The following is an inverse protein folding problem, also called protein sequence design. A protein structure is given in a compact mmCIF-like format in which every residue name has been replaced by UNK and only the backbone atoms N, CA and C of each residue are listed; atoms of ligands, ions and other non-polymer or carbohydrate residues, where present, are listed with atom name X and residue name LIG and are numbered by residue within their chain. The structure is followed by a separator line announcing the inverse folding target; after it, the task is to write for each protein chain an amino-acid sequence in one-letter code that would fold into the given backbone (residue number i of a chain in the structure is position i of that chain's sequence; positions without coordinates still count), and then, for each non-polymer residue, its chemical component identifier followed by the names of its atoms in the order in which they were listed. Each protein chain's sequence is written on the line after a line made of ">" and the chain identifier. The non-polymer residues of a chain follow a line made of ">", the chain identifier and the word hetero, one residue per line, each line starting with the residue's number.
data_IF_441556344849
#
_entry.id   IF_441556344849
#
_cell.length_a   1.000
_cell.length_b   1.000
_cell.length_c   1.000
_cell.angle_alpha   90.00
_cell.angle_beta   90.00
_cell.angle_gamma   90.00
#
_symmetry.space_group_name_H-M   'P 1'
#
loop_
_entity.id
_entity.type
_entity.pdbx_description
1 polymer ?
#
# COMPACT_ATOMS: atom_id res chain seq x y z
N UNK A 1 -43.85 41.88 -25.50
CA UNK A 1 -43.37 41.75 -27.16
C UNK A 1 -41.94 41.87 -27.32
N UNK A 2 -40.94 40.69 -27.35
CA UNK A 2 -40.83 39.63 -28.33
C UNK A 2 -39.86 38.80 -27.80
N UNK A 3 -40.54 37.25 -28.13
CA UNK A 3 -40.03 36.62 -27.54
C UNK A 3 -38.46 35.73 -28.63
N UNK A 4 -38.20 35.48 -27.79
CA UNK A 4 -36.76 34.35 -28.59
C UNK A 4 -36.09 33.11 -28.05
N UNK A 5 -36.94 32.12 -27.89
CA UNK A 5 -36.56 30.17 -27.63
C UNK A 5 -36.08 29.68 -28.55
N UNK A 6 -34.61 29.15 -28.29
CA UNK A 6 -34.05 28.32 -28.97
C UNK A 6 -34.05 26.91 -27.73
N UNK A 7 -34.08 26.09 -27.84
CA UNK A 7 -34.29 24.89 -28.92
C UNK A 7 -33.46 23.40 -28.86
N UNK A 8 -33.34 22.89 -28.10
CA UNK A 8 -32.32 21.45 -27.53
C UNK A 8 -31.79 20.77 -29.35
N UNK A 9 -30.39 19.97 -29.16
CA UNK A 9 -30.68 19.03 -29.41
C UNK A 9 -30.35 17.96 -28.45
N UNK A 10 -31.18 17.24 -27.87
CA UNK A 10 -30.54 15.99 -27.16
C UNK A 10 -29.36 15.06 -28.04
N UNK A 11 -28.58 14.44 -27.03
CA UNK A 11 -27.84 13.79 -28.07
C UNK A 11 -27.86 12.15 -27.25
N UNK A 12 -29.25 11.56 -27.64
CA UNK A 12 -29.13 9.82 -26.51
C UNK A 12 -28.38 9.43 -28.03
N UNK A 13 -27.08 8.44 -27.43
CA UNK A 13 -26.78 6.98 -27.59
C UNK A 13 -26.55 6.37 -26.25
N UNK A 14 -27.50 5.40 -26.73
CA UNK A 14 -27.01 3.95 -27.29
C UNK A 14 -26.75 2.88 -26.33
N UNK A 15 -26.68 2.20 -25.43
CA UNK A 15 -26.61 0.62 -25.20
C UNK A 15 -25.11 -0.01 -25.76
N UNK A 16 -24.15 -0.06 -25.19
CA UNK A 16 -23.66 -1.17 -25.34
C UNK A 16 -22.92 -2.10 -24.49
N UNK A 17 -23.98 -2.82 -23.90
CA UNK A 17 -23.27 -3.99 -23.15
C UNK A 17 -21.56 -4.55 -23.82
N UNK A 18 -21.03 -4.56 -22.47
CA UNK A 18 -20.03 -5.68 -22.79
C UNK A 18 -19.34 -5.61 -21.35
N UNK A 19 -20.65 -6.24 -20.31
CA UNK A 19 -19.65 -7.66 -19.83
C UNK A 19 -18.47 -8.27 -20.03
N UNK A 20 -17.43 -7.88 -20.09
CA UNK A 20 -16.37 -9.26 -20.01
C UNK A 20 -15.52 -8.88 -18.59
N UNK A 21 -16.16 -9.38 -17.72
CA UNK A 21 -15.25 -10.31 -16.25
C UNK A 21 -13.65 -10.73 -17.21
N UNK A 22 -12.38 -9.90 -16.91
CA UNK A 22 -11.17 -10.34 -17.30
C UNK A 22 -10.89 -11.04 -16.02
N UNK A 23 -11.29 -12.16 -15.23
CA UNK A 23 -10.40 -12.84 -14.78
C UNK A 23 -9.00 -13.19 -15.49
N UNK A 24 -7.84 -12.77 -14.82
CA UNK A 24 -6.21 -12.65 -15.28
C UNK A 24 -5.85 -13.83 -14.03
N UNK A 25 -6.81 -14.95 -14.20
CA UNK A 25 -5.91 -16.07 -13.78
C UNK A 25 -4.61 -16.17 -14.68
N UNK A 26 -3.87 -16.07 -13.45
CA UNK A 26 -1.96 -16.01 -13.52
C UNK A 26 -2.16 -17.34 -13.58
N UNK A 27 -1.72 -18.71 -14.47
CA UNK A 27 -1.32 -19.58 -14.81
C UNK A 27 0.50 -19.37 -14.58
N UNK A 28 1.03 -19.75 -13.57
CA UNK A 28 2.21 -19.87 -13.94
C UNK A 28 2.71 -21.25 -14.13
N UNK A 29 2.96 -21.00 -15.83
CA UNK A 29 3.57 -22.40 -16.01
C UNK A 29 5.25 -22.53 -15.05
N UNK A 30 5.13 -23.48 -14.27
CA UNK A 30 6.32 -23.72 -13.70
C UNK A 30 6.83 -24.78 -14.67
N UNK A 31 8.11 -24.09 -15.48
CA UNK A 31 9.18 -25.09 -16.21
C UNK A 31 9.65 -25.27 -15.31
N UNK A 32 9.70 -26.83 -14.72
CA UNK A 32 10.29 -27.85 -13.70
C UNK A 32 11.65 -28.27 -15.03
N UNK A 33 12.79 -28.01 -13.93
CA UNK A 33 14.22 -28.67 -14.72
C UNK A 33 14.58 -29.48 -14.10
N UNK A 34 14.69 -30.50 -14.77
CA UNK A 34 15.14 -32.05 -14.28
C UNK A 34 16.02 -32.15 -13.15
N UNK A 35 15.91 -32.02 -11.62
CA UNK A 35 16.76 -32.69 -11.22
C UNK A 35 17.07 -33.82 -10.87
N UNK A 36 17.98 -34.78 -11.17
CA UNK A 36 18.38 -36.10 -10.87
C UNK A 36 18.32 -36.43 -9.55
N UNK A 37 17.76 -37.10 -8.92
CA UNK A 37 18.01 -38.11 -8.00
C UNK A 37 18.23 -37.62 -6.58
N UNK A 38 17.50 -38.29 -5.73
CA UNK A 38 17.56 -38.63 -4.68
C UNK A 38 16.12 -39.51 -3.93
N UNK A 39 15.92 -40.84 -3.83
CA UNK A 39 14.10 -41.43 -4.12
C UNK A 39 14.60 -41.51 -2.46
N UNK A 40 13.86 -40.31 -1.63
CA UNK A 40 13.23 -40.15 0.09
C UNK A 40 11.91 -40.30 -0.65
N UNK A 41 11.55 -41.65 -0.05
CA UNK A 41 9.61 -41.84 -0.14
C UNK A 41 8.91 -41.07 0.57
N UNK A 42 9.37 -39.80 0.76
CA UNK A 42 8.30 -38.50 1.39
C UNK A 42 7.05 -38.96 0.70
N UNK A 43 5.97 -39.29 1.58
CA UNK A 43 4.77 -39.14 1.09
C UNK A 43 4.24 -37.78 1.24
N UNK A 44 4.09 -37.13 0.18
CA UNK A 44 3.79 -35.77 -0.38
C UNK A 44 1.85 -35.93 0.41
N UNK A 45 1.99 -35.66 1.60
CA UNK A 45 0.72 -35.03 1.94
C UNK A 45 -0.09 -34.58 1.24
N UNK A 46 -1.42 -34.30 0.64
CA UNK A 46 -2.32 -33.30 -0.06
C UNK A 46 -1.82 -32.01 0.37
N UNK A 47 -1.07 -30.87 0.12
CA UNK A 47 -1.40 -29.51 0.02
C UNK A 47 -2.82 -29.63 0.42
N UNK A 48 -3.48 -29.19 1.59
CA UNK A 48 -4.34 -28.81 1.61
C UNK A 48 -4.25 -27.31 1.30
N UNK A 49 -4.71 -26.87 -0.22
CA UNK A 49 -4.67 -25.32 -0.43
C UNK A 49 -5.79 -24.88 0.42
N UNK A 50 -5.07 -23.65 2.01
CA UNK A 50 -6.08 -23.42 2.56
C UNK A 50 -6.65 -22.50 1.96
N UNK A 51 -7.93 -22.68 1.48
CA UNK A 51 -8.54 -21.37 1.36
C UNK A 51 -8.08 -20.00 1.28
N UNK A 52 -7.84 -19.01 0.29
CA UNK A 52 -7.11 -17.67 0.46
C UNK A 52 -8.44 -17.07 1.02
N UNK A 53 -8.52 -16.78 2.41
CA UNK A 53 -9.04 -15.82 2.93
C UNK A 53 -9.34 -14.87 1.75
N UNK A 54 -10.56 -14.01 2.02
CA UNK A 54 -11.09 -12.58 1.34
C UNK A 54 -10.96 -11.82 2.15
N UNK A 55 -10.95 -10.10 1.56
CA UNK A 55 -10.37 -9.22 2.21
C UNK A 55 -11.41 -8.83 3.22
N UNK A 56 -13.27 -9.56 2.97
CA UNK A 56 -14.05 -9.15 4.66
C UNK A 56 -13.80 -9.96 5.42
N UNK A 57 -13.14 -11.74 5.01
CA UNK A 57 -12.92 -12.87 6.20
C UNK A 57 -11.87 -11.92 7.18
N UNK A 58 -11.03 -11.22 6.24
CA UNK A 58 -9.93 -10.76 7.14
C UNK A 58 -10.23 -9.52 8.08
N UNK A 59 -10.77 -8.71 7.42
CA UNK A 59 -11.78 -7.51 7.97
C UNK A 59 -12.13 -7.88 9.50
N UNK A 60 -13.07 -9.19 9.30
CA UNK A 60 -13.94 -9.70 10.40
C UNK A 60 -12.86 -10.13 11.67
N UNK A 61 -11.43 -10.76 11.35
CA UNK A 61 -10.38 -11.17 12.17
C UNK A 61 -9.69 -9.90 12.76
N UNK A 62 -9.47 -9.61 11.81
CA UNK A 62 -8.73 -7.60 12.34
C UNK A 62 -9.34 -7.18 13.57
N UNK A 63 -11.03 -7.07 13.39
CA UNK A 63 -11.76 -6.04 14.30
C UNK A 63 -12.01 -6.97 16.26
N UNK A 64 -12.08 -8.84 15.45
CA UNK A 64 -12.14 -9.31 16.38
C UNK A 64 -10.63 -8.80 17.55
N UNK A 65 -8.63 -9.42 16.90
CA UNK A 65 -8.20 -8.75 17.36
C UNK A 65 -7.62 -7.90 17.77
N UNK A 66 -8.73 -6.43 17.13
CA UNK A 66 -8.70 -5.13 18.12
C UNK A 66 -9.67 -5.11 19.69
N UNK A 67 -10.65 -5.69 19.16
CA UNK A 67 -11.43 -5.86 20.65
C UNK A 67 -10.95 -6.61 21.21
N UNK A 68 -10.57 -7.82 21.38
CA UNK A 68 -9.20 -8.77 22.01
C UNK A 68 -8.14 -7.64 22.60
N UNK A 69 -7.29 -6.99 22.12
CA UNK A 69 -6.70 -5.99 22.24
C UNK A 69 -6.96 -4.58 22.76
N UNK A 70 -8.47 -4.20 23.31
CA UNK A 70 -9.21 -2.87 24.36
C UNK A 70 -8.96 -2.13 23.39
N UNK A 71 -8.82 -1.99 22.28
CA UNK A 71 -8.32 -0.72 21.07
C UNK A 71 -9.64 -0.31 20.38
N UNK A 72 -10.83 -0.62 19.93
CA UNK A 72 -11.43 -0.51 19.55
C UNK A 72 -12.17 0.85 19.00
N UNK A 73 -11.96 1.73 20.29
CA UNK A 73 -12.31 2.97 20.58
C UNK A 73 -11.21 3.40 19.61
N UNK A 74 -10.06 3.57 19.70
CA UNK A 74 -8.88 3.92 18.78
C UNK A 74 -8.96 3.89 17.67
N UNK A 75 -9.38 2.60 17.14
CA UNK A 75 -9.20 2.05 15.90
C UNK A 75 -10.70 2.91 15.12
N UNK A 76 -12.21 2.93 16.20
CA UNK A 76 -13.01 3.96 15.47
C UNK A 76 -12.47 5.17 15.14
N UNK A 77 -11.79 5.83 15.96
CA UNK A 77 -11.28 7.31 15.44
C UNK A 77 -10.68 7.47 14.45
N UNK A 78 -9.33 6.38 14.30
CA UNK A 78 -7.98 6.67 13.68
C UNK A 78 -8.67 6.62 12.18
N UNK A 79 -10.36 5.80 12.27
CA UNK A 79 -10.94 5.37 10.62
C UNK A 79 -11.52 6.64 10.60
N UNK A 80 -12.68 7.18 11.53
CA UNK A 80 -13.34 8.43 11.05
C UNK A 80 -11.96 9.33 11.04
N UNK A 81 -10.83 9.84 11.30
CA UNK A 81 -9.71 10.69 11.09
C UNK A 81 -9.29 10.18 9.56
N UNK A 82 -9.30 9.52 9.10
CA UNK A 82 -9.02 9.33 7.77
C UNK A 82 -9.85 9.46 7.01
N UNK A 83 -11.35 9.25 7.18
CA UNK A 83 -12.57 9.57 6.45
C UNK A 83 -12.63 11.16 6.30
N UNK A 84 -12.41 11.80 7.53
CA UNK A 84 -12.52 13.27 7.48
C UNK A 84 -11.55 14.28 6.63
N UNK A 85 -10.16 13.05 6.82
CA UNK A 85 -9.38 14.08 6.15
C UNK A 85 -9.66 14.50 5.38
N UNK A 86 -9.99 13.81 3.90
CA UNK A 86 -10.12 14.16 2.82
C UNK A 86 -9.22 13.37 1.99
N UNK A 87 -8.32 13.05 2.43
CA UNK A 87 -7.18 12.34 1.97
C UNK A 87 -7.66 10.65 1.10
N UNK A 88 -8.26 10.53 1.28
CA UNK A 88 -8.60 9.17 1.16
C UNK A 88 -9.98 8.91 0.19
N UNK A 89 -9.99 9.99 -0.79
CA UNK A 89 -11.07 9.62 -1.67
C UNK A 89 -11.52 9.06 -2.49
N UNK A 90 -10.36 7.89 -2.66
CA UNK A 90 -10.32 6.49 -3.22
C UNK A 90 -10.90 6.05 -2.35
N UNK A 91 -10.90 5.71 -1.25
CA UNK A 91 -11.80 4.65 -0.50
C UNK A 91 -13.00 5.12 0.10
N UNK A 92 -13.94 4.67 -1.34
CA UNK A 92 -15.37 4.83 -1.40
C UNK A 92 -16.10 4.39 0.19
N UNK A 93 -15.34 3.03 1.14
CA UNK A 93 -16.38 2.35 1.46
C UNK A 93 -15.61 2.50 2.50
N UNK A 94 -16.18 2.40 3.82
CA UNK A 94 -15.57 2.57 5.02
C UNK A 94 -14.27 0.84 5.40
N UNK A 95 -14.73 -0.24 4.59
CA UNK A 95 -14.33 -1.07 4.96
C UNK A 95 -12.98 -1.28 4.07
N UNK A 96 -12.75 -0.83 2.86
CA UNK A 96 -11.42 -0.25 1.97
C UNK A 96 -10.51 0.78 3.33
N UNK A 97 -11.39 1.78 4.46
CA UNK A 97 -10.48 2.55 4.84
C UNK A 97 -10.06 2.03 5.89
N UNK A 98 -10.58 0.99 6.77
CA UNK A 98 -9.92 -0.04 7.85
C UNK A 98 -8.87 -0.94 7.12
N UNK A 99 -9.20 -1.33 5.73
CA UNK A 99 -8.35 -2.47 5.46
C UNK A 99 -6.69 -1.63 5.06
N UNK A 100 -6.91 -0.17 5.07
CA UNK A 100 -5.94 0.64 4.46
C UNK A 100 -4.94 0.54 5.78
N UNK A 101 -5.92 1.14 7.13
CA UNK A 101 -5.37 1.31 8.48
C UNK A 101 -4.56 -0.48 8.69
N UNK A 102 -5.63 -1.38 8.62
CA UNK A 102 -4.87 -2.49 8.73
C UNK A 102 -4.07 -3.03 8.44
N UNK A 103 -3.39 -2.70 7.24
CA UNK A 103 -2.51 -2.89 6.27
C UNK A 103 -1.34 -2.22 7.45
N UNK A 104 -1.18 -0.42 7.17
CA UNK A 104 -0.25 0.20 8.17
C UNK A 104 0.00 -0.52 8.94
N UNK A 105 -1.13 -0.86 10.09
CA UNK A 105 -0.80 -0.89 11.55
C UNK A 105 -0.76 -2.99 11.58
N UNK A 106 -0.08 -3.51 10.40
CA UNK A 106 0.41 -4.92 10.48
C UNK A 106 -0.51 -5.55 10.73
N UNK A 107 -1.66 -5.34 11.24
CA UNK A 107 -3.06 -6.52 11.71
C UNK A 107 -3.61 -7.31 10.14
N UNK A 108 -3.36 -6.56 9.25
CA UNK A 108 -3.84 -7.54 8.25
C UNK A 108 -2.94 -8.57 7.74
N UNK A 109 -1.67 -8.60 7.81
CA UNK A 109 -0.47 -9.65 8.07
C UNK A 109 -1.07 -10.38 9.39
N UNK A 110 -1.18 -9.93 10.52
CA UNK A 110 -1.71 -10.89 11.72
C UNK A 110 -2.51 -11.58 11.52
N UNK A 111 -3.53 -11.28 10.69
CA UNK A 111 -5.48 -11.74 10.48
C UNK A 111 -4.98 -12.84 9.34
N UNK A 112 -3.93 -12.75 8.38
CA UNK A 112 -3.69 -13.67 7.39
C UNK A 112 -2.73 -15.26 7.83
N UNK A 113 -2.47 -14.76 9.26
CA UNK A 113 -1.65 -16.26 9.83
C UNK A 113 -3.12 -17.40 9.89
N UNK A 114 -2.41 -18.39 9.87
CA UNK A 114 -3.37 -19.23 9.69
C UNK A 114 -3.92 -20.09 11.37
N UNK A 115 -2.72 -20.06 12.03
CA UNK A 115 -2.47 -20.62 13.41
C UNK A 115 -2.78 -19.89 14.06
N UNK A 116 -3.54 -19.38 15.24
CA UNK A 116 -3.76 -18.84 16.30
C UNK A 116 -2.53 -18.66 17.50
N UNK A 117 -1.84 -19.97 17.13
CA UNK A 117 -0.55 -19.62 18.15
C UNK A 117 0.40 -19.18 17.45
N UNK A 118 0.80 -18.94 16.12
CA UNK A 118 1.95 -18.47 15.36
C UNK A 118 1.26 -16.70 15.66
N UNK A 119 0.18 -16.27 15.66
CA UNK A 119 -0.87 -14.99 15.89
C UNK A 119 0.18 -14.16 17.47
N UNK A 120 0.17 -14.80 18.45
CA UNK A 120 0.81 -14.86 19.77
C UNK A 120 2.17 -13.88 19.52
N UNK A 121 2.47 -14.50 18.74
CA UNK A 121 4.49 -13.89 18.33
C UNK A 121 4.41 -12.87 17.42
N UNK A 122 3.43 -12.62 16.73
CA UNK A 122 3.19 -11.57 15.97
C UNK A 122 2.59 -10.14 16.55
N UNK A 123 3.37 -9.09 16.82
CA UNK A 123 2.80 -7.67 17.39
C UNK A 123 2.26 -6.83 16.68
N UNK A 124 0.74 -6.76 15.96
CA UNK A 124 0.92 -5.58 15.21
C UNK A 124 1.16 -4.33 16.22
N UNK A 125 0.91 -3.21 15.29
CA UNK A 125 0.82 -1.45 16.04
C UNK A 125 -0.47 -1.65 16.62
N UNK A 126 -0.27 -0.69 17.91
CA UNK A 126 -1.65 -0.43 18.13
C UNK A 126 -1.86 0.68 17.96
N UNK A 127 -3.27 1.36 17.21
CA UNK A 127 -3.90 2.30 16.39
C UNK A 127 -3.42 3.42 18.07
N UNK A 128 -3.26 4.26 17.27
CA UNK A 128 -3.14 5.73 18.30
C UNK A 128 -3.29 7.26 17.31
N UNK A 129 -4.59 7.63 17.42
CA UNK A 129 -5.51 8.79 16.66
C UNK A 129 -4.58 9.96 16.80
N UNK A 130 -3.53 10.42 17.87
CA UNK A 130 -2.70 11.66 17.98
C UNK A 130 -1.66 10.91 17.14
N UNK A 131 -1.04 10.36 16.96
CA UNK A 131 0.39 10.00 16.07
C UNK A 131 -0.21 9.87 14.98
N UNK A 132 -1.81 9.66 14.23
CA UNK A 132 -2.29 9.02 12.89
C UNK A 132 -2.35 11.14 12.81
N UNK A 133 -2.92 11.66 13.36
CA UNK A 133 -2.88 12.92 12.93
C UNK A 133 -2.25 13.48 13.25
N UNK A 134 -0.95 13.68 13.83
CA UNK A 134 0.19 14.62 13.49
C UNK A 134 0.83 14.07 12.40
N UNK A 135 0.96 13.05 11.93
CA UNK A 135 1.20 12.41 10.75
C UNK A 135 0.42 12.59 9.48
N UNK A 136 -0.80 13.05 9.20
CA UNK A 136 -1.59 13.82 8.41
C UNK A 136 -1.52 14.82 8.52
N UNK A 137 -1.00 15.65 9.65
CA UNK A 137 -1.22 16.64 9.49
C UNK A 137 0.48 17.39 8.77
N UNK A 138 1.34 16.80 9.00
CA UNK A 138 2.90 16.40 8.91
C UNK A 138 2.90 16.34 7.09
N UNK A 139 2.03 15.31 6.80
CA UNK A 139 2.65 15.20 5.18
C UNK A 139 1.65 16.62 4.65
N UNK A 140 0.70 17.49 4.82
CA UNK A 140 0.26 18.38 4.25
C UNK A 140 0.64 19.57 4.31
N UNK A 141 1.50 19.88 5.86
CA UNK A 141 1.96 21.12 6.12
C UNK A 141 3.77 21.02 5.70
N UNK A 142 4.33 19.93 5.69
CA UNK A 142 5.40 19.65 5.83
C UNK A 142 6.53 19.84 4.50
N UNK A 143 7.56 18.93 4.28
CA UNK A 143 8.45 19.48 3.02
C UNK A 143 7.94 18.75 1.90
N UNK A 144 6.92 17.43 1.48
CA UNK A 144 6.14 16.77 0.56
C UNK A 144 4.73 17.35 0.70
N UNK A 145 4.04 18.54 1.00
CA UNK A 145 3.21 18.95 0.87
C UNK A 145 2.23 18.60 0.15
N UNK A 146 1.78 17.20 0.22
CA UNK A 146 1.55 16.34 -0.94
C UNK A 146 0.01 17.24 -1.19
N UNK A 147 -1.03 17.13 -2.22
CA UNK A 147 -2.24 17.68 -2.09
C UNK A 147 -3.02 15.86 -2.08
N UNK A 148 -4.34 16.37 -1.70
CA UNK A 148 -5.16 15.16 -1.26
C UNK A 148 -5.40 14.01 -2.00
N UNK A 149 -5.52 14.34 -3.41
CA UNK A 149 -5.20 13.43 -4.62
C UNK A 149 -4.03 11.95 -4.51
N UNK A 150 -3.21 13.02 -4.81
CA UNK A 150 -1.62 12.49 -4.69
C UNK A 150 -1.41 11.92 -2.91
N UNK A 151 -1.37 12.12 -1.85
CA UNK A 151 -1.79 11.75 -0.56
C UNK A 151 -2.71 10.57 -0.73
N UNK A 152 -3.77 10.31 -1.19
CA UNK A 152 -4.49 9.37 -1.52
C UNK A 152 -4.18 8.38 -1.91
N UNK A 153 -3.40 8.66 -3.33
CA UNK A 153 -2.64 7.38 -4.22
C UNK A 153 -1.45 7.03 -3.49
N UNK A 154 -0.82 7.96 -2.82
CA UNK A 154 0.16 7.59 -1.97
C UNK A 154 0.12 6.08 -0.99
N UNK A 155 -0.79 6.82 -0.21
CA UNK A 155 -1.42 5.73 1.05
C UNK A 155 -1.83 4.93 0.92
N UNK A 156 -2.06 4.35 -0.89
CA UNK A 156 -2.78 3.13 -0.73
C UNK A 156 -1.75 2.24 -1.20
N UNK A 157 -0.61 3.04 -2.04
CA UNK A 157 0.18 2.16 -2.31
C UNK A 157 1.47 1.56 -1.36
N UNK A 158 1.38 2.42 -0.26
CA UNK A 158 2.39 2.11 0.42
C UNK A 158 2.06 2.56 2.01
N UNK A 159 0.93 2.40 2.89
CA UNK A 159 0.50 2.67 3.96
C UNK A 159 0.92 2.73 5.14
N UNK A 160 1.81 1.93 4.95
CA UNK A 160 3.20 1.82 6.33
C UNK A 160 3.68 3.20 6.53
N UNK A 161 4.17 3.71 5.45
CA UNK A 161 4.83 4.56 5.19
C UNK A 161 4.63 6.05 5.22
N UNK A 162 3.19 5.61 5.12
CA UNK A 162 2.34 7.36 5.52
C UNK A 162 2.17 7.57 6.53
N UNK A 163 1.43 6.20 7.50
CA UNK A 163 0.29 6.58 8.28
C UNK A 163 1.23 6.45 9.76
N UNK A 164 2.17 5.70 9.57
CA UNK A 164 2.83 5.44 10.90
C UNK A 164 3.77 6.25 11.55
N UNK A 165 4.84 6.75 10.57
CA UNK A 165 5.82 7.77 10.77
C UNK A 165 6.31 8.56 9.52
N UNK A 166 5.58 9.18 8.98
CA UNK A 166 5.95 9.71 7.41
C UNK A 166 7.36 10.50 8.13
N UNK A 167 7.51 11.03 9.27
CA UNK A 167 8.42 11.97 8.78
C UNK A 167 9.97 11.48 8.98
N UNK A 168 9.75 10.13 9.88
CA UNK A 168 11.20 9.24 10.32
C UNK A 168 11.32 8.79 8.78
N UNK A 169 10.40 8.20 8.41
CA UNK A 169 10.24 7.36 6.56
C UNK A 169 11.14 8.64 6.08
N UNK A 170 10.60 9.86 5.44
CA UNK A 170 11.09 10.71 4.85
C UNK A 170 12.76 11.14 5.17
N UNK A 171 13.17 11.21 6.39
CA UNK A 171 14.31 11.59 6.95
C UNK A 171 15.11 10.31 6.49
N UNK A 172 14.90 8.82 6.41
CA UNK A 172 15.74 8.10 6.68
C UNK A 172 15.71 7.55 4.76
N UNK A 173 14.92 7.92 4.24
CA UNK A 173 15.20 7.81 2.66
C UNK A 173 15.67 8.96 2.13
N UNK A 174 15.56 10.03 2.57
CA UNK A 174 16.56 10.77 2.10
C UNK A 174 17.89 10.44 2.03
N UNK A 175 18.08 10.52 3.97
CA UNK A 175 19.60 10.44 3.96
C UNK A 175 20.01 9.48 3.30
N UNK A 176 19.56 8.06 2.84
CA UNK A 176 20.03 7.04 2.54
C UNK A 176 19.94 7.06 1.35
N UNK A 177 19.12 8.03 0.11
CA UNK A 177 19.29 8.21 -1.07
C UNK A 177 20.72 8.20 -2.12
N UNK A 178 20.65 7.93 -2.85
CA UNK A 178 22.04 8.34 -3.93
C UNK A 178 22.48 9.80 -3.77
N UNK A 179 23.55 10.39 -4.23
CA UNK A 179 23.70 11.41 -4.47
C UNK A 179 22.69 12.75 -5.47
N UNK A 180 22.34 11.15 -6.29
CA UNK A 180 21.33 12.36 -7.36
C UNK A 180 20.04 13.10 -6.66
N UNK A 181 19.61 11.97 -5.32
CA UNK A 181 17.94 12.39 -5.21
C UNK A 181 18.43 12.73 -3.86
N UNK A 182 19.43 12.77 -3.35
CA UNK A 182 19.67 13.76 -1.92
C UNK A 182 19.10 15.41 -2.13
N UNK A 183 18.73 16.12 -3.22
CA UNK A 183 18.37 17.20 -2.91
C UNK A 183 16.45 16.88 -2.57
N UNK A 184 16.31 17.71 -1.67
CA UNK A 184 14.91 17.99 -1.11
C UNK A 184 13.56 17.88 -1.92
N UNK A 185 14.08 18.88 -3.68
CA UNK A 185 12.99 19.11 -3.84
C UNK A 185 12.81 18.11 -5.65
N UNK A 186 14.02 17.05 -5.74
CA UNK A 186 14.18 16.59 -6.67
C UNK A 186 13.47 15.23 -6.05
N UNK A 187 13.68 15.17 -4.91
CA UNK A 187 13.66 13.78 -3.91
C UNK A 187 11.65 13.66 -3.88
N UNK A 188 11.11 15.16 -3.73
CA UNK A 188 9.65 15.53 -3.76
C UNK A 188 9.43 14.78 -4.94
N UNK A 189 10.01 15.63 -6.35
CA UNK A 189 9.41 15.00 -8.09
C UNK A 189 9.38 13.64 -8.20
N UNK A 190 10.95 12.79 -7.44
CA UNK A 190 10.63 11.35 -7.40
C UNK A 190 9.44 10.61 -6.79
N UNK A 191 9.07 11.51 -5.44
CA UNK A 191 7.68 10.58 -4.81
C UNK A 191 6.69 10.69 -5.34
N UNK A 192 6.46 11.86 -5.78
CA UNK A 192 5.21 12.02 -6.72
C UNK A 192 4.87 11.36 -7.53
N UNK A 193 5.97 10.29 -8.26
CA UNK A 193 6.28 9.85 -9.31
C UNK A 193 5.70 8.50 -8.93
N UNK A 194 6.83 8.61 -8.06
CA UNK A 194 6.40 6.79 -7.00
C UNK A 194 6.32 7.02 -5.83
N UNK A 195 5.48 6.97 -5.26
CA UNK A 195 5.17 6.87 -3.72
C UNK A 195 6.22 5.86 -3.03
N UNK A 196 6.32 4.86 -3.46
CA UNK A 196 7.06 3.74 -2.94
C UNK A 196 8.28 3.51 -2.41
N UNK A 197 8.73 5.26 -2.75
CA UNK A 197 10.31 5.75 -2.60
C UNK A 197 10.42 5.77 -0.71
N UNK A 198 9.08 6.51 -0.23
CA UNK A 198 9.24 6.66 1.28
C UNK A 198 10.09 5.20 1.96
N UNK A 199 9.66 3.81 0.96
CA UNK A 199 9.92 2.95 1.96
C UNK A 199 11.70 2.63 1.78
N UNK A 200 12.15 3.06 0.74
CA UNK A 200 13.30 2.76 0.87
C UNK A 200 14.83 3.21 1.83
N UNK A 201 14.86 2.61 2.31
CA UNK A 201 15.73 3.17 3.40
C UNK A 201 17.09 2.44 3.64
N UNK A 202 17.37 1.83 2.55
CA UNK A 202 19.21 1.21 2.25
C UNK A 202 19.46 1.99 0.86
N UNK A 203 21.08 1.77 0.78
CA UNK A 203 21.57 2.74 -0.26
C UNK A 203 23.11 1.58 -0.57
N UNK A 204 22.92 0.08 -1.07
CA UNK A 204 23.37 -0.88 -1.51
C UNK A 204 24.52 -0.67 -2.22
N UNK A 205 24.80 0.53 -3.16
CA UNK A 205 25.55 0.91 -3.81
C UNK A 205 27.41 0.99 -3.75
N UNK A 206 27.68 1.51 -2.67
CA UNK A 206 28.26 1.18 -1.41
C UNK A 206 29.54 -0.09 -0.89
N UNK A 207 28.24 -0.73 -0.69
CA UNK A 207 27.95 -2.14 0.06
C UNK A 207 28.02 -3.07 -0.10
N UNK A 208 27.73 -3.66 -1.22
CA UNK A 208 27.16 -4.46 -2.19
C UNK A 208 25.48 -4.60 -1.75
N UNK A 209 25.05 -5.34 -2.78
CA UNK A 209 23.50 -5.31 -2.74
C UNK A 209 23.76 -6.99 -2.26
N UNK A 210 23.31 -7.18 -0.65
CA UNK A 210 22.88 -8.90 -0.75
C UNK A 210 21.75 -8.78 -1.59
N UNK A 211 21.42 -10.16 -2.14
CA UNK A 211 20.28 -10.22 -3.40
C UNK A 211 18.90 -10.39 -3.08
N UNK A 212 18.31 -9.67 -1.72
CA UNK A 212 17.69 -9.61 -0.87
C UNK A 212 16.67 -8.32 -0.56
N UNK A 213 17.23 -6.68 -0.66
CA UNK A 213 17.47 -5.93 -0.33
C UNK A 213 16.03 -4.94 -1.24
N UNK A 214 14.71 -5.56 -0.89
CA UNK A 214 13.47 -5.13 -1.73
C UNK A 214 13.46 -3.75 -1.45
N UNK A 215 13.92 -3.11 -0.60
CA UNK A 215 13.43 -1.40 -0.26
C UNK A 215 14.58 -1.19 -0.04
N UNK A 216 15.39 -1.66 -1.02
CA UNK A 216 16.82 -0.53 -1.63
C UNK A 216 16.78 0.68 -2.93
N UNK A 217 17.67 1.53 -2.69
CA UNK A 217 17.78 2.24 -3.90
C UNK A 217 18.00 1.71 -4.88
N UNK A 218 18.80 0.91 -4.84
CA UNK A 218 19.45 -0.09 -6.49
C UNK A 218 18.12 -0.69 -6.55
N UNK A 219 17.75 -1.46 -5.92
CA UNK A 219 16.23 -2.45 -6.19
C UNK A 219 15.19 -1.12 -6.89
N UNK A 220 15.38 -0.28 -6.08
CA UNK A 220 14.48 0.70 -7.06
C UNK A 220 14.59 1.51 -8.35
N UNK A 221 15.88 1.42 -8.55
CA UNK A 221 16.48 1.77 -9.67
C UNK A 221 16.17 1.11 -10.84
N UNK A 222 16.59 -0.14 -10.29
CA UNK A 222 15.84 -1.51 -11.56
C UNK A 222 14.68 -1.36 -11.85
N UNK A 223 14.01 -1.18 -10.75
CA UNK A 223 12.53 -1.42 -11.01
C UNK A 223 11.97 -0.32 -11.83
N UNK A 224 12.31 0.71 -11.62
CA UNK A 224 11.59 1.81 -12.55
C UNK A 224 12.39 2.11 -14.10
N UNK A 225 13.77 1.66 -14.15
CA UNK A 225 14.14 1.42 -15.41
C UNK A 225 15.03 2.72 -15.52
N UNK A 226 15.07 3.44 -16.58
CA UNK A 226 15.70 4.43 -17.81
C UNK A 226 14.69 5.66 -17.42
N UNK A 227 13.37 5.87 -16.64
CA UNK A 227 11.95 6.38 -17.12
C UNK A 227 12.34 7.67 -16.42
N UNK A 228 13.49 8.37 -15.82
CA UNK A 228 13.42 9.42 -14.87
C UNK A 228 14.19 10.25 -15.90
N UNK A 229 14.33 11.42 -16.21
CA UNK A 229 15.17 12.27 -16.75
C UNK A 229 16.12 12.63 -15.81
N UNK A 230 17.29 11.76 -16.11
CA UNK A 230 18.68 12.03 -15.56
C UNK A 230 18.80 14.18 -15.06
N UNK A 231 18.48 14.35 -13.79
CA UNK A 231 18.69 15.81 -13.63
C UNK A 231 19.85 16.74 -14.30
N UNK A 232 21.01 15.74 -15.10
CA UNK A 232 21.95 16.94 -15.37
C UNK A 232 21.98 16.07 -16.96
#
# INVERSE_FOLDING_TARGET
>A
MIRSLTLFPAVAWLLGNNLLLSSRQEVSAFVATPYYGSRTHHRSQPFLLHAVKTDEEILEIVREGIAEADATAAWNECVTLLQDSGVVVIATTQQETEMILATALEWRGWARVSSAMARKFMKPKQPDPVKLQAALQWLKDGPLALSGDALGEAIQQSPAAYLIDPEAAYQEALQTAPAKYKDPDYFKAVLLQDPSVLECSYNCVDEGCGSECGNCWVSYEIKRGSSVPDPF
#
